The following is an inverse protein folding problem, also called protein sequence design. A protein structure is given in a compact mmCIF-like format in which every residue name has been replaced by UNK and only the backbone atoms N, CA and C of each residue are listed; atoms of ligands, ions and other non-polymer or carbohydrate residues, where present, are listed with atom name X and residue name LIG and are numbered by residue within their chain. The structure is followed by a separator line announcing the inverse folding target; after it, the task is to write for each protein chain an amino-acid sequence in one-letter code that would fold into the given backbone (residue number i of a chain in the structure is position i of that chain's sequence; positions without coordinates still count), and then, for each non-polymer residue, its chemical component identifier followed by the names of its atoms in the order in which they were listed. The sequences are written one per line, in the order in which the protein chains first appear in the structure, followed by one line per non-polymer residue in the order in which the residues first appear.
data_IF_439400560190
#
_entry.id   IF_439400560190
#
_cell.length_a   1.000
_cell.length_b   1.000
_cell.length_c   1.000
_cell.angle_alpha   90.00
_cell.angle_beta   90.00
_cell.angle_gamma   90.00
#
_symmetry.space_group_name_H-M   'P 1'
#
loop_
_entity.id
_entity.type
_entity.pdbx_description
1 polymer ?
#
# COMPACT_ATOMS: atom_id res chain seq x y z
N UNK A 1 -7.28 16.14 9.50
CA UNK A 1 -6.19 15.32 9.75
C UNK A 1 -5.01 15.66 10.06
N UNK A 2 -3.77 16.35 10.17
CA UNK A 2 -2.84 16.60 9.98
C UNK A 2 -1.91 15.54 9.37
N UNK A 3 -1.13 15.94 8.51
CA UNK A 3 -0.33 15.34 7.28
C UNK A 3 0.48 14.43 8.38
N UNK A 4 1.31 15.61 9.08
CA UNK A 4 2.08 14.96 10.10
C UNK A 4 1.95 13.55 11.24
N UNK A 5 0.59 13.61 11.44
CA UNK A 5 0.19 12.72 12.02
C UNK A 5 0.05 11.25 11.26
N UNK A 6 -0.40 11.81 10.18
CA UNK A 6 -0.36 10.36 8.89
C UNK A 6 0.87 9.87 8.54
N UNK A 7 2.16 10.85 8.27
CA UNK A 7 3.26 9.99 8.43
C UNK A 7 3.90 9.42 9.29
N UNK A 8 3.60 9.70 10.75
CA UNK A 8 4.16 9.25 12.07
C UNK A 8 3.38 7.80 12.20
N UNK A 9 1.99 7.99 11.79
CA UNK A 9 1.73 6.59 11.86
C UNK A 9 2.26 5.53 11.02
N UNK A 10 2.27 6.00 9.57
CA UNK A 10 2.62 5.49 8.53
C UNK A 10 4.52 4.86 8.72
N UNK A 11 5.55 5.54 9.38
CA UNK A 11 6.62 5.17 9.51
C UNK A 11 6.71 4.16 10.82
N UNK A 12 6.08 4.69 11.78
CA UNK A 12 5.63 3.38 12.86
C UNK A 12 5.05 1.79 12.91
N UNK A 13 4.04 2.06 11.41
CA UNK A 13 3.62 0.66 10.71
C UNK A 13 4.69 -0.07 10.02
N UNK A 14 5.47 0.55 9.14
CA UNK A 14 6.91 0.41 8.68
C UNK A 14 7.51 -0.11 9.55
N UNK A 15 8.25 0.38 10.87
CA UNK A 15 8.77 0.02 11.47
C UNK A 15 8.47 -1.41 12.51
N UNK A 16 7.02 -1.79 12.72
CA UNK A 16 6.13 -2.82 12.84
C UNK A 16 6.53 -3.96 12.18
N UNK A 17 6.83 -3.72 10.95
CA UNK A 17 6.78 -4.97 10.18
C UNK A 17 8.36 -5.86 10.04
N UNK A 18 9.64 -4.44 10.36
CA UNK A 18 10.52 -5.07 10.59
C UNK A 18 10.71 -6.11 11.87
N UNK A 19 9.97 -5.80 13.37
CA UNK A 19 9.41 -6.06 14.44
C UNK A 19 8.98 -7.78 14.67
N UNK A 20 8.61 -8.41 13.12
CA UNK A 20 7.95 -9.26 12.28
C UNK A 20 8.72 -10.27 11.51
N UNK A 21 9.74 -9.07 11.32
CA UNK A 21 10.48 -10.10 10.62
C UNK A 21 10.28 -10.09 8.78
N UNK A 22 9.08 -8.95 8.67
CA UNK A 22 8.67 -8.97 7.42
C UNK A 22 9.26 -7.78 6.65
N UNK A 23 9.78 -7.74 5.81
CA UNK A 23 10.66 -6.79 4.54
C UNK A 23 9.69 -6.14 3.93
N UNK A 24 9.12 -4.59 4.10
CA UNK A 24 8.15 -3.66 3.80
C UNK A 24 8.59 -2.50 2.94
N UNK A 25 8.05 -2.89 2.29
CA UNK A 25 8.58 -1.06 1.69
C UNK A 25 6.95 -0.44 1.68
N UNK A 26 6.67 1.51 1.67
CA UNK A 26 5.67 1.77 1.75
C UNK A 26 6.03 3.15 0.27
N UNK A 27 5.02 2.99 -0.08
CA UNK A 27 5.21 4.05 -1.52
C UNK A 27 3.61 5.19 -1.20
N UNK A 28 3.97 6.43 -0.89
CA UNK A 28 2.98 7.23 -0.95
C UNK A 28 2.91 7.92 -2.26
N UNK A 29 1.58 7.72 -3.10
CA UNK A 29 1.06 8.42 -4.61
C UNK A 29 0.38 9.81 -4.24
N UNK A 30 1.12 10.49 -5.04
CA UNK A 30 0.75 12.05 -5.48
C UNK A 30 -0.70 11.73 -6.33
N UNK A 31 -1.53 12.54 -6.52
CA UNK A 31 -2.40 12.76 -7.19
C UNK A 31 -2.89 13.28 -8.57
N UNK A 32 -1.34 12.85 -9.15
CA UNK A 32 -1.02 14.15 -10.29
C UNK A 32 -0.78 12.89 -11.35
N UNK A 33 -0.07 13.24 -12.83
CA UNK A 33 0.50 12.41 -13.67
C UNK A 33 1.53 11.53 -13.75
N UNK A 34 2.22 11.83 -12.27
CA UNK A 34 3.28 10.59 -12.08
C UNK A 34 2.86 9.37 -11.51
N UNK A 35 1.16 9.50 -10.70
CA UNK A 35 0.92 8.32 -10.20
C UNK A 35 1.13 6.91 -10.26
N UNK A 36 0.44 6.60 -11.91
CA UNK A 36 0.91 5.41 -12.54
C UNK A 36 2.44 4.70 -12.29
N UNK A 37 3.23 5.68 -12.77
CA UNK A 37 4.70 5.42 -13.25
C UNK A 37 5.06 4.73 -11.87
N UNK A 38 4.74 5.70 -10.38
CA UNK A 38 5.30 5.08 -9.38
C UNK A 38 4.56 4.08 -8.99
N UNK A 39 3.94 3.72 -8.85
CA UNK A 39 2.99 2.33 -8.78
C UNK A 39 3.81 1.60 -9.18
N UNK A 40 3.85 1.79 -10.62
CA UNK A 40 4.40 0.48 -11.13
C UNK A 40 6.13 0.05 -11.08
N UNK A 41 6.65 1.38 -10.76
CA UNK A 41 8.42 1.13 -10.20
C UNK A 41 8.35 0.18 -8.83
N UNK A 42 7.48 0.80 -7.81
CA UNK A 42 7.10 -0.26 -6.47
C UNK A 42 6.70 -1.17 -6.39
N UNK A 43 5.76 -1.56 -7.50
CA UNK A 43 5.40 -3.24 -7.38
C UNK A 43 6.40 -3.90 -8.38
N UNK A 44 6.99 -3.44 -9.47
CA UNK A 44 7.81 -4.17 -9.99
C UNK A 44 9.76 -3.69 -9.33
N UNK A 45 9.82 -3.66 -8.22
CA UNK A 45 11.04 -3.35 -7.37
C UNK A 45 11.47 -4.84 -6.60
N UNK A 46 10.25 -5.72 -6.35
CA UNK A 46 10.74 -6.98 -6.26
C UNK A 46 9.41 -7.88 -6.44
N UNK A 47 9.45 -9.53 -6.19
CA UNK A 47 8.88 -10.54 -6.08
C UNK A 47 7.33 -10.05 -4.46
N UNK A 48 6.56 -9.55 -4.45
CA UNK A 48 5.90 -9.15 -3.47
C UNK A 48 4.92 -9.91 -3.04
N UNK A 49 5.05 -10.82 -1.49
CA UNK A 49 4.14 -11.72 -1.68
C UNK A 49 3.01 -11.05 -1.07
N UNK A 50 2.54 -9.89 -0.60
CA UNK A 50 1.47 -8.95 0.00
C UNK A 50 1.69 -7.64 -0.72
N UNK A 51 0.57 -6.94 -1.14
CA UNK A 51 0.47 -5.38 -1.68
C UNK A 51 -0.96 -5.44 -0.75
N UNK A 52 -0.46 -4.22 0.65
CA UNK A 52 -1.45 -3.70 1.28
C UNK A 52 -2.06 -2.34 0.76
N UNK A 53 -3.35 -2.12 0.16
CA UNK A 53 -3.90 -1.09 -0.53
C UNK A 53 -4.45 0.04 0.74
N UNK A 54 -3.74 1.06 0.63
CA UNK A 54 -4.21 1.91 2.07
C UNK A 54 -5.47 2.63 2.03
N UNK A 55 -6.05 2.64 3.04
CA UNK A 55 -7.31 3.58 2.97
C UNK A 55 -7.32 4.98 2.52
N UNK A 56 -6.20 5.61 2.09
CA UNK A 56 -6.42 6.82 1.85
C UNK A 56 -6.76 6.95 0.36
N UNK A 57 -6.51 5.25 -0.63
CA UNK A 57 -7.24 5.22 -1.99
C UNK A 57 -8.49 4.62 -2.13
N UNK A 58 -9.17 3.89 -1.57
CA UNK A 58 -9.76 3.26 -1.26
C UNK A 58 -11.15 3.81 -0.83
N UNK A 59 -10.99 4.52 0.00
CA UNK A 59 -12.52 5.26 0.78
C UNK A 59 -13.15 6.31 0.28
N UNK A 60 -12.08 7.25 -0.10
CA UNK A 60 -12.33 8.40 -0.48
C UNK A 60 -13.58 8.53 -2.37
N UNK A 61 -15.04 8.33 -2.29
CA UNK A 61 -15.42 7.91 -3.35
C UNK A 61 -14.78 8.83 -4.69
N UNK A 62 -14.50 9.82 -4.36
CA UNK A 62 -13.72 10.55 -6.07
C UNK A 62 -12.35 9.62 -6.34
N UNK A 63 -11.83 8.96 -5.42
CA UNK A 63 -10.95 8.02 -6.14
C UNK A 63 -11.12 6.69 -6.37
N UNK A 64 -12.29 6.53 -6.10
CA UNK A 64 -12.32 5.23 -7.26
C UNK A 64 -11.98 4.32 -8.48
N UNK A 65 -11.67 5.76 -9.60
CA UNK A 65 -10.76 4.71 -10.31
C UNK A 65 -9.37 4.74 -10.54
N UNK A 66 -9.36 5.76 -9.58
CA UNK A 66 -7.94 4.99 -9.04
C UNK A 66 -7.70 4.43 -8.69
N UNK A 67 -8.50 3.58 -7.39
CA UNK A 67 -8.48 2.20 -6.51
C UNK A 67 -9.12 1.10 -7.69
N UNK A 68 -9.39 1.34 -8.98
CA UNK A 68 -9.37 0.43 -10.08
C UNK A 68 -7.71 0.31 -10.56
N UNK A 69 -7.59 1.30 -10.81
CA UNK A 69 -5.95 1.53 -11.34
C UNK A 69 -5.24 0.49 -10.91
N UNK A 70 -4.93 0.44 -9.22
CA UNK A 70 -4.26 0.61 -8.26
C UNK A 70 -4.15 -0.93 -8.35
N UNK A 71 -5.84 -2.02 -8.09
CA UNK A 71 -5.60 -3.10 -8.36
C UNK A 71 -5.25 -3.47 -9.29
N UNK A 72 -5.47 -3.41 -10.70
CA UNK A 72 -5.24 -3.65 -11.89
C UNK A 72 -3.86 -3.39 -12.49
N UNK A 73 -2.99 -2.60 -11.70
CA UNK A 73 -1.33 -2.67 -11.69
C UNK A 73 -0.99 -3.58 -10.95
N UNK A 74 -1.40 -3.88 -10.29
CA UNK A 74 -0.82 -4.59 -8.73
C UNK A 74 -0.75 -6.50 -9.67
N UNK A 75 -2.59 -6.48 -10.07
CA UNK A 75 -2.47 -7.65 -10.89
C UNK A 75 -1.52 -7.75 -12.14
N UNK A 76 -0.86 -7.02 -12.36
CA UNK A 76 -0.26 -7.37 -13.91
C UNK A 76 1.22 -6.80 -13.40
N UNK A 77 1.77 -5.97 -12.31
CA UNK A 77 3.23 -6.32 -12.35
C UNK A 77 3.47 -6.95 -11.11
N UNK A 78 2.99 -7.19 -9.86
CA UNK A 78 2.95 -7.53 -8.78
C UNK A 78 1.76 -9.08 -8.93
N UNK A 79 2.36 -9.75 -9.37
CA UNK A 79 0.75 -10.81 -10.16
C UNK A 79 0.91 -11.82 -9.25
N UNK A 80 1.72 -12.64 -8.18
CA UNK A 80 1.93 -13.54 -7.29
C UNK A 80 1.70 -12.86 -6.13
N UNK A 81 1.24 -11.41 -5.66
CA UNK A 81 1.25 -11.17 -4.64
C UNK A 81 -0.42 -11.07 -4.29
N UNK A 82 -0.79 -11.25 -2.82
CA UNK A 82 -2.17 -11.06 -2.20
C UNK A 82 -2.04 -9.55 -2.16
N UNK A 83 -3.54 -9.50 -2.26
CA UNK A 83 -4.05 -7.69 -2.28
C UNK A 83 -4.39 -7.86 -0.58
N UNK A 84 -4.38 -7.31 0.24
CA UNK A 84 -4.36 -6.79 1.13
C UNK A 84 -5.20 -5.56 1.47
N UNK A 85 -5.96 -5.31 2.19
CA UNK A 85 -6.97 -4.11 3.30
C UNK A 85 -6.83 -4.06 4.63
N UNK A 86 -6.30 -2.94 4.88
CA UNK A 86 -6.15 -2.54 6.46
C UNK A 86 -7.30 -1.55 6.37
N UNK A 87 -7.96 -1.57 7.36
CA UNK A 87 -9.04 -0.69 8.29
C UNK A 87 -8.82 1.10 8.73
N UNK A 88 -7.64 1.37 8.57
CA UNK A 88 -6.67 2.55 9.01
C UNK A 88 -5.30 2.14 8.86
N UNK A 89 -4.63 3.40 9.27
CA UNK A 89 -3.08 3.28 9.03
C UNK A 89 -2.19 2.25 9.50
N UNK A 90 -2.83 2.06 10.68
CA UNK A 90 -2.37 0.93 12.32
C UNK A 90 -2.31 -0.36 12.23
N UNK A 91 -2.90 -0.76 11.07
CA UNK A 91 -3.20 -2.33 11.58
C UNK A 91 -3.03 -2.67 9.56
N UNK A 92 -1.79 -2.12 9.01
CA UNK A 92 -0.75 -2.93 8.07
C UNK A 92 -0.56 -3.89 8.20
N UNK A 93 0.61 -3.76 9.04
CA UNK A 93 0.84 -5.39 9.44
C UNK A 93 -0.22 -6.68 9.50
N UNK A 94 -1.26 -6.29 10.51
CA UNK A 94 -2.40 -7.19 10.62
C UNK A 94 -2.70 -7.79 9.31
N UNK A 95 -3.37 -6.69 8.47
CA UNK A 95 -3.77 -6.87 6.91
C UNK A 95 -2.57 -7.97 6.22
N UNK A 96 -1.06 -7.82 5.75
CA UNK A 96 -0.33 -8.54 5.75
C UNK A 96 -0.33 -10.04 5.98
N UNK A 97 -0.47 -10.09 7.41
CA UNK A 97 -0.32 -11.39 8.10
C UNK A 97 -1.70 -12.30 7.73
N UNK A 98 -2.73 -11.71 7.16
CA UNK A 98 -3.78 -12.73 6.83
C UNK A 98 -3.30 -12.97 5.49
N UNK A 99 -2.14 -13.16 5.09
CA UNK A 99 -1.64 -14.02 3.71
C UNK A 99 -0.34 -14.49 3.44
N UNK A 100 0.35 -14.15 4.60
CA UNK A 100 1.85 -14.32 4.52
C UNK A 100 1.96 -15.61 5.31
#
# INVERSE_FOLDING_TARGET
MDGDVIRAALDQELSRFGDHAIDASMTLIALDESAESVMIAALSERDWDVVVIGGGIRKPEPLLPLFEQVVNLVRRHARKAAIAFNTSGGDSVEAAKRWL
#
